data_IF_210517185381
#
_entry.id   IF_210517185381
#
_cell.length_a   1.000
_cell.length_b   1.000
_cell.length_c   1.000
_cell.angle_alpha   90.00
_cell.angle_beta   90.00
_cell.angle_gamma   90.00
#
_symmetry.space_group_name_H-M   'P 1'
#
loop_
_entity.id
_entity.type
_entity.pdbx_description
1 polymer ?
#
# COMPACT_ATOMS: atom_id res chain seq x y z
N UNK A 1 18.88 0.25 9.69
CA UNK A 1 20.21 -0.11 9.47
C UNK A 1 20.62 1.28 8.50
N UNK A 2 20.38 0.96 7.49
CA UNK A 2 20.22 1.92 6.47
C UNK A 2 19.71 3.28 6.41
N UNK A 3 18.41 3.24 7.21
CA UNK A 3 17.91 5.02 6.79
C UNK A 3 18.62 5.75 8.60
N UNK A 4 19.25 4.67 9.12
CA UNK A 4 19.49 5.28 10.25
C UNK A 4 20.90 5.99 9.97
N UNK A 5 21.70 5.58 9.15
CA UNK A 5 23.10 5.66 8.93
C UNK A 5 23.09 6.89 7.95
N UNK A 6 21.49 7.16 6.93
CA UNK A 6 21.27 8.35 6.25
C UNK A 6 21.28 9.34 7.06
N UNK A 7 20.36 9.05 8.11
CA UNK A 7 20.03 10.44 9.25
C UNK A 7 20.92 10.67 9.52
N UNK A 8 21.77 10.43 10.44
CA UNK A 8 22.85 9.95 10.96
C UNK A 8 24.51 10.71 10.40
N UNK A 9 24.36 11.12 9.05
CA UNK A 9 24.96 11.46 7.70
C UNK A 9 24.76 12.62 7.57
N UNK A 10 23.78 12.78 7.15
CA UNK A 10 22.80 14.24 7.05
C UNK A 10 23.40 15.21 7.48
N UNK A 11 23.43 16.44 7.20
CA UNK A 11 23.45 17.59 8.08
C UNK A 11 22.54 18.64 7.62
N UNK A 12 22.08 18.65 6.27
CA UNK A 12 20.61 19.13 5.68
C UNK A 12 19.40 18.86 6.95
N UNK A 13 18.43 19.71 7.06
CA UNK A 13 16.92 19.44 7.93
C UNK A 13 16.00 18.60 6.88
N UNK A 14 15.71 17.41 7.23
CA UNK A 14 14.76 16.20 6.86
C UNK A 14 13.36 16.63 6.80
N UNK A 15 12.73 16.42 6.05
CA UNK A 15 10.96 16.94 5.88
C UNK A 15 10.21 15.75 6.78
N UNK A 16 10.51 15.06 7.29
CA UNK A 16 9.95 13.61 8.10
C UNK A 16 11.53 13.18 9.69
N UNK A 17 11.07 13.55 10.52
CA UNK A 17 11.66 13.32 11.57
C UNK A 17 11.72 11.05 11.77
N UNK A 18 13.05 10.91 12.06
CA UNK A 18 13.63 9.33 12.06
C UNK A 18 12.68 8.36 12.48
N UNK A 19 12.16 9.19 13.28
CA UNK A 19 11.12 7.90 14.16
C UNK A 19 9.23 7.28 13.98
N UNK A 20 9.23 8.70 12.52
CA UNK A 20 7.74 8.69 12.06
C UNK A 20 8.48 8.07 11.17
N UNK A 21 9.54 8.23 10.06
CA UNK A 21 10.07 7.34 8.94
C UNK A 21 10.14 5.44 9.49
N UNK A 22 10.34 5.37 10.76
CA UNK A 22 10.47 4.19 11.19
C UNK A 22 8.89 3.86 11.29
N UNK A 23 8.19 4.50 12.32
CA UNK A 23 7.10 4.24 12.08
C UNK A 23 6.09 4.30 10.61
N UNK A 24 6.51 4.48 10.13
CA UNK A 24 6.17 4.24 8.34
C UNK A 24 6.50 2.98 7.99
N UNK A 25 8.06 2.99 8.05
CA UNK A 25 7.89 1.52 7.84
C UNK A 25 7.31 0.26 8.21
N UNK A 26 6.81 0.57 9.46
CA UNK A 26 6.13 -0.80 10.24
C UNK A 26 4.80 -0.66 9.39
N UNK A 27 4.12 0.81 9.47
CA UNK A 27 2.79 0.60 9.02
C UNK A 27 3.07 -0.47 7.27
N UNK A 28 4.13 0.01 6.60
CA UNK A 28 4.48 -0.45 5.70
C UNK A 28 4.49 -2.00 5.20
N UNK A 29 5.28 -2.21 6.42
CA UNK A 29 5.75 -3.86 7.05
C UNK A 29 4.48 -4.90 7.49
N UNK A 30 3.31 -4.43 8.19
CA UNK A 30 2.12 -4.45 8.80
C UNK A 30 1.20 -4.58 7.98
N UNK A 31 0.83 -3.72 6.98
CA UNK A 31 0.18 -3.75 5.90
C UNK A 31 0.51 -4.35 4.44
N UNK A 32 1.73 -4.82 4.55
CA UNK A 32 2.23 -5.42 3.26
C UNK A 32 1.52 -6.53 2.79
N UNK A 33 0.48 -7.70 3.28
CA UNK A 33 -0.26 -8.17 2.21
C UNK A 33 -1.67 -7.64 1.59
N UNK A 34 -1.55 -6.08 1.84
CA UNK A 34 -2.37 -5.66 1.10
C UNK A 34 -2.08 -5.38 -1.22
N UNK A 35 -0.34 -5.21 -0.75
CA UNK A 35 -0.08 -5.23 -1.59
C UNK A 35 -0.05 -6.25 -3.11
N UNK A 36 -0.69 -5.78 -4.01
CA UNK A 36 -0.80 -6.46 -5.38
C UNK A 36 0.59 -7.24 -5.32
N UNK A 37 1.23 -7.95 -5.17
CA UNK A 37 2.29 -8.47 -5.20
C UNK A 37 2.28 -9.89 -5.89
N UNK A 38 0.94 -10.63 -5.77
CA UNK A 38 0.40 -11.93 -6.00
C UNK A 38 -0.76 -11.89 -6.44
N UNK A 39 -0.99 -12.19 -7.65
CA UNK A 39 -2.68 -12.20 -8.54
C UNK A 39 -3.52 -13.79 -7.84
N UNK A 40 -3.93 -13.90 -8.50
CA UNK A 40 -5.16 -15.11 -8.04
C UNK A 40 -4.69 -16.24 -8.86
N UNK A 41 -3.77 -17.11 -8.04
CA UNK A 41 -3.32 -18.19 -9.33
C UNK A 41 -4.41 -18.93 -9.64
N UNK A 42 -5.56 -19.45 -9.05
CA UNK A 42 -6.86 -20.07 -9.87
C UNK A 42 -7.41 -19.28 -10.81
N UNK A 43 -7.57 -18.08 -10.72
CA UNK A 43 -8.05 -17.18 -11.75
C UNK A 43 -6.88 -17.33 -12.89
N UNK A 44 -5.92 -17.14 -12.76
CA UNK A 44 -4.48 -17.64 -13.90
C UNK A 44 -4.90 -19.03 -14.11
N UNK A 45 -4.80 -19.94 -13.63
CA UNK A 45 -5.65 -20.86 -14.01
C UNK A 45 -6.49 -21.10 -15.03
N UNK A 46 -7.72 -20.68 -14.61
CA UNK A 46 -8.78 -20.98 -15.28
C UNK A 46 -8.49 -20.42 -16.79
N UNK A 47 -7.85 -19.02 -16.83
CA UNK A 47 -7.73 -18.56 -17.75
C UNK A 47 -6.30 -19.42 -18.42
N UNK A 48 -5.68 -19.89 -18.18
CA UNK A 48 -4.51 -20.72 -18.86
C UNK A 48 -5.41 -21.87 -19.49
N UNK A 49 -6.12 -22.77 -18.95
CA UNK A 49 -7.06 -23.89 -19.31
C UNK A 49 -8.05 -23.67 -20.45
N UNK A 50 -8.43 -22.28 -20.43
CA UNK A 50 -9.87 -21.76 -21.12
C UNK A 50 -10.78 -22.19 -20.04
N UNK A 51 -10.85 -22.64 -18.58
CA UNK A 51 -12.20 -23.15 -18.48
C UNK A 51 -12.75 -21.33 -17.39
N UNK A 52 -12.20 -20.44 -17.94
CA UNK A 52 -12.73 -19.36 -17.35
C UNK A 52 -14.12 -19.06 -18.46
N UNK A 53 -14.09 -19.59 -19.79
CA UNK A 53 -15.40 -19.84 -20.18
C UNK A 53 -16.85 -19.95 -19.38
N UNK A 54 -16.54 -21.13 -18.32
CA UNK A 54 -17.58 -21.74 -17.26
C UNK A 54 -17.74 -20.70 -17.09
N UNK A 55 -17.17 -19.41 -16.00
CA UNK A 55 -16.81 -18.40 -15.38
C UNK A 55 -18.08 -17.43 -15.99
N UNK A 56 -17.94 -17.11 -17.57
CA UNK A 56 -18.48 -16.01 -18.22
C UNK A 56 -19.39 -16.20 -18.43
N UNK A 57 -19.81 -17.85 -18.93
CA UNK A 57 -21.86 -18.29 -19.02
C UNK A 57 -22.09 -17.88 -17.65
N UNK A 58 -21.85 -18.03 -16.52
CA UNK A 58 -22.92 -17.86 -15.18
C UNK A 58 -23.02 -16.73 -15.33
N UNK A 59 -24.93 -16.67 -14.43
CA UNK A 59 -25.00 -15.26 -14.54
C UNK A 59 -25.03 -14.35 -13.31
N UNK A 60 -23.19 -14.22 -13.33
CA UNK A 60 -23.14 -13.38 -12.14
C UNK A 60 -21.95 -12.65 -12.80
N UNK A 61 -22.02 -11.31 -12.33
CA UNK A 61 -20.96 -9.93 -12.54
C UNK A 61 -19.27 -10.74 -12.37
N UNK A 62 -18.73 -10.80 -13.74
CA UNK A 62 -17.64 -11.46 -13.29
C UNK A 62 -16.31 -10.56 -12.62
N UNK A 63 -16.61 -9.76 -13.04
CA UNK A 63 -15.76 -8.82 -12.32
C UNK A 63 -15.96 -8.29 -10.84
N UNK A 64 -17.04 -8.55 -10.40
CA UNK A 64 -16.96 -8.17 -9.18
C UNK A 64 -16.68 -9.19 -8.34
N UNK A 65 -17.19 -10.73 -8.78
CA UNK A 65 -16.93 -11.66 -8.15
C UNK A 65 -15.27 -12.06 -7.97
N UNK A 66 -14.22 -11.45 -9.26
CA UNK A 66 -12.81 -11.64 -8.86
C UNK A 66 -12.61 -10.48 -8.11
N UNK A 67 -13.37 -9.17 -8.06
CA UNK A 67 -12.80 -8.38 -6.81
C UNK A 67 -13.27 -8.75 -5.81
N UNK A 68 -14.25 -9.64 -5.19
CA UNK A 68 -14.32 -10.09 -4.18
C UNK A 68 -13.54 -11.08 -3.38
N UNK A 69 -12.95 -12.08 -4.17
CA UNK A 69 -11.72 -12.84 -3.93
C UNK A 69 -10.72 -11.95 -3.61
N UNK A 70 -9.98 -10.71 -4.34
CA UNK A 70 -8.89 -10.05 -3.97
C UNK A 70 -9.35 -9.82 -2.83
N UNK A 71 -10.19 -9.05 -2.48
CA UNK A 71 -10.40 -8.81 -1.29
C UNK A 71 -10.11 -9.80 -0.03
N UNK A 72 -10.42 -10.49 -0.50
CA UNK A 72 -10.73 -11.85 0.36
C UNK A 72 -8.95 -12.23 0.53
N UNK A 73 -8.35 -12.41 -0.55
CA UNK A 73 -6.96 -12.84 -0.15
C UNK A 73 -6.15 -11.37 0.08
N UNK A 74 -6.79 -10.66 -0.02
CA UNK A 74 -5.70 -9.32 0.64
C UNK A 74 -6.23 -9.55 1.70
N UNK A 75 -7.73 -9.20 2.80
CA UNK A 75 -7.59 -9.01 3.76
C UNK A 75 -7.44 -10.06 4.87
N UNK A 76 -7.62 -11.35 4.76
CA UNK A 76 -7.29 -12.11 5.21
C UNK A 76 -5.65 -12.34 5.91
N UNK A 77 -4.68 -12.43 4.97
CA UNK A 77 -3.47 -12.23 4.91
C UNK A 77 -3.11 -11.14 5.98
N UNK A 78 -3.82 -9.61 5.58
CA UNK A 78 -3.46 -8.64 6.02
C UNK A 78 -3.23 -8.67 7.60
N UNK A 79 -4.60 -8.83 7.77
CA UNK A 79 -4.94 -8.91 9.37
C UNK A 79 -4.21 -10.37 10.45
N UNK A 80 -4.07 -11.10 10.00
CA UNK A 80 -3.20 -12.01 10.93
C UNK A 80 -1.89 -11.64 11.09
N UNK A 81 -1.12 -10.85 9.78
CA UNK A 81 0.29 -10.40 9.86
C UNK A 81 0.45 -9.17 10.88
N UNK A 82 -0.41 -8.32 11.03
CA UNK A 82 -0.61 -6.90 11.14
C UNK A 82 -0.85 -7.08 12.58
N UNK A 83 -1.29 -7.91 12.89
CA UNK A 83 -1.68 -8.42 14.88
C UNK A 83 -0.26 -8.33 15.51
N UNK A 84 0.66 -9.67 15.00
CA UNK A 84 2.13 -9.82 15.64
C UNK A 84 2.63 -8.77 15.23
N UNK A 85 3.09 -7.91 13.83
CA UNK A 85 3.54 -7.04 13.60
C UNK A 85 4.27 -5.66 14.47
N UNK A 86 2.79 -5.83 14.84
CA UNK A 86 2.16 -4.25 15.24
C UNK A 86 2.70 -4.23 17.25
N UNK A 87 2.77 -5.61 17.34
CA UNK A 87 2.78 -6.27 18.83
C UNK A 87 4.70 -6.16 18.71
N UNK A 88 5.26 -6.77 17.58
CA UNK A 88 6.98 -6.58 17.91
C UNK A 88 6.78 -5.55 17.60
N UNK A 89 6.55 -3.80 17.17
CA UNK A 89 6.91 -2.92 16.57
C UNK A 89 6.87 -2.14 18.11
N UNK A 90 5.74 -2.14 18.49
CA UNK A 90 5.57 -1.89 19.69
C UNK A 90 6.65 -1.64 20.88
N UNK A 91 7.23 -3.47 20.86
CA UNK A 91 8.15 -3.50 22.33
C UNK A 91 9.47 -3.38 22.18
N UNK A 92 9.51 -2.86 20.44
CA UNK A 92 11.00 -2.45 20.39
C UNK A 92 11.61 -1.15 21.37
N UNK A 93 12.65 -1.10 21.67
CA UNK A 93 13.38 -0.05 21.76
C UNK A 93 12.77 1.45 21.17
N UNK A 94 12.65 3.08 21.99
CA UNK A 94 12.06 3.78 21.44
C UNK A 94 12.93 4.48 19.65
N UNK A 95 13.43 3.96 20.05
CA UNK A 95 14.72 4.68 18.41
C UNK A 95 13.86 3.73 17.43
N UNK A 96 13.57 2.42 17.48
CA UNK A 96 13.69 1.90 16.53
C UNK A 96 11.87 1.35 16.27
N UNK A 97 11.20 1.91 17.33
CA UNK A 97 10.16 1.22 17.54
C UNK A 97 8.83 2.08 16.76
N UNK A 98 7.46 1.24 16.95
CA UNK A 98 6.76 2.41 16.62
C UNK A 98 5.84 2.97 17.57
N UNK A 99 6.08 4.95 17.10
CA UNK A 99 4.97 5.73 17.50
C UNK A 99 3.94 5.51 17.56
N UNK A 100 2.63 5.88 18.10
CA UNK A 100 1.22 5.56 18.03
C UNK A 100 1.03 7.32 17.32
N UNK A 101 -0.48 7.12 16.70
CA UNK A 101 -0.74 7.97 16.01
C UNK A 101 -1.28 9.20 16.92
N UNK A 102 -0.90 10.49 16.59
CA UNK A 102 -1.08 11.31 17.32
C UNK A 102 -2.18 12.21 17.65
N UNK A 103 -3.37 11.77 17.28
CA UNK A 103 -4.36 11.83 17.38
C UNK A 103 -5.61 10.77 16.60
N UNK A 104 -6.71 10.89 17.54
CA UNK A 104 -8.03 9.89 16.56
C UNK A 104 -8.31 9.99 15.89
N UNK A 105 -8.00 11.51 15.14
CA UNK A 105 -8.55 11.58 13.96
C UNK A 105 -7.29 10.99 13.31
N UNK A 106 -5.98 10.79 13.03
CA UNK A 106 -4.91 10.47 12.46
C UNK A 106 -5.07 9.07 12.42
N UNK A 107 -5.99 8.24 13.51
CA UNK A 107 -6.22 7.14 13.44
C UNK A 107 -7.46 6.89 12.68
N UNK A 108 -8.40 7.09 13.03
CA UNK A 108 -9.31 7.14 11.76
C UNK A 108 -9.36 7.44 10.11
N UNK A 109 -8.60 8.07 10.04
CA UNK A 109 -7.67 9.04 8.64
C UNK A 109 -7.07 7.64 8.77
N UNK A 110 -6.16 6.83 8.68
CA UNK A 110 -5.35 5.85 8.80
C UNK A 110 -6.25 4.89 8.61
N UNK A 111 -7.79 4.15 9.17
CA UNK A 111 -8.42 3.31 8.68
C UNK A 111 -8.91 3.32 7.42
N UNK A 112 -9.37 4.80 7.21
CA UNK A 112 -10.00 5.14 6.11
C UNK A 112 -9.71 4.87 4.88
N UNK A 113 -8.10 5.45 4.64
CA UNK A 113 -7.16 5.49 3.64
C UNK A 113 -6.65 4.01 3.54
N UNK A 114 -6.60 3.02 4.43
CA UNK A 114 -6.07 1.96 3.98
C UNK A 114 -6.88 0.84 3.80
N UNK A 115 -8.27 1.06 4.16
CA UNK A 115 -9.23 0.94 3.34
C UNK A 115 -9.50 1.17 2.34
N UNK A 116 -9.23 2.21 1.20
CA UNK A 116 -8.84 2.86 0.34
C UNK A 116 -7.68 2.05 -0.17
N UNK A 117 -6.38 1.62 0.20
CA UNK A 117 -5.43 1.13 -0.31
C UNK A 117 -5.78 -0.20 -0.69
N UNK A 118 -6.48 -1.09 -0.07
CA UNK A 118 -7.03 -2.29 -0.09
C UNK A 118 -8.15 -2.10 -1.65
N UNK A 119 -9.14 -1.46 -1.70
CA UNK A 119 -9.42 -1.06 -2.97
C UNK A 119 -8.80 -1.14 -4.43
N UNK A 120 -7.97 -0.16 -4.13
CA UNK A 120 -7.07 0.11 -5.43
C UNK A 120 -6.20 -1.41 -5.34
N UNK A 121 -5.62 -1.74 -4.58
CA UNK A 121 -4.88 -3.12 -4.69
C UNK A 121 -6.13 -4.28 -5.20
N UNK A 122 -7.04 -4.48 -5.04
CA UNK A 122 -8.12 -5.31 -5.70
C UNK A 122 -8.30 -4.98 -6.94
N UNK A 123 -8.42 -4.23 -6.85
CA UNK A 123 -8.78 -3.03 -8.63
C UNK A 123 -7.57 -3.41 -9.48
N UNK A 124 -6.67 -3.34 -9.14
CA UNK A 124 -5.20 -3.48 -9.40
C UNK A 124 -4.90 -5.07 -9.66
N UNK A 125 -5.46 -5.74 -8.66
CA UNK A 125 -5.26 -7.37 -8.99
C UNK A 125 -5.85 -7.79 -10.51
N UNK A 126 -7.92 -6.74 -9.90
CA UNK A 126 -8.55 -7.42 -11.21
C UNK A 126 -8.01 -6.85 -12.57
N UNK A 127 -7.60 -5.73 -12.83
CA UNK A 127 -6.64 -5.30 -14.07
C UNK A 127 -6.03 -6.00 -14.26
N UNK A 128 -5.04 -6.92 -13.80
CA UNK A 128 -3.53 -7.77 -14.15
C UNK A 128 -4.91 -9.01 -14.70
N UNK A 129 -5.78 -9.66 -14.13
CA UNK A 129 -6.50 -10.91 -14.31
C UNK A 129 -7.26 -10.62 -15.67
N UNK A 130 -7.66 -9.40 -15.82
CA UNK A 130 -8.49 -9.09 -17.38
C UNK A 130 -7.58 -8.66 -18.45
N UNK A 131 -5.91 -8.18 -18.07
CA UNK A 131 -4.93 -8.36 -19.54
C UNK A 131 -4.42 -9.35 -19.27
N UNK A 132 -4.60 -10.65 -18.31
CA UNK A 132 -4.21 -12.10 -18.63
C UNK A 132 -4.75 -12.55 -20.10
N UNK A 133 -6.45 -11.73 -19.62
CA UNK A 133 -7.22 -12.76 -20.75
C UNK A 133 -6.88 -12.50 -22.20
N UNK A 134 -5.80 -11.38 -22.30
CA UNK A 134 -5.63 -11.33 -23.84
C UNK A 134 -3.69 -11.32 -23.69
N UNK A 135 -2.95 -11.65 -22.64
CA UNK A 135 -2.45 -12.01 -22.90
C UNK A 135 -1.66 -13.28 -22.90
N UNK A 136 -0.46 -14.20 -23.54
CA UNK A 136 0.30 -15.38 -23.43
C UNK A 136 0.77 -15.72 -22.19
N UNK A 137 1.19 -14.83 -21.25
CA UNK A 137 1.41 -15.12 -19.90
C UNK A 137 1.00 -13.96 -18.69
N UNK A 138 0.76 -14.50 -17.82
CA UNK A 138 0.43 -12.91 -16.78
C UNK A 138 1.24 -13.32 -15.67
N UNK A 139 2.05 -13.52 -15.85
CA UNK A 139 3.01 -13.70 -15.14
C UNK A 139 3.99 -12.46 -14.71
N UNK A 140 4.53 -12.12 -16.11
CA UNK A 140 5.59 -11.82 -16.99
C UNK A 140 4.38 -9.50 -16.31
N UNK A 141 3.22 -9.94 -16.35
CA UNK A 141 2.43 -8.64 -15.79
C UNK A 141 2.36 -8.47 -15.00
N UNK A 142 2.21 -9.68 -13.92
CA UNK A 142 2.35 -9.28 -12.36
C UNK A 142 3.44 -8.82 -11.77
N UNK A 143 4.38 -9.61 -12.15
CA UNK A 143 6.10 -9.03 -11.62
C UNK A 143 6.76 -7.88 -12.25
N UNK A 144 5.79 -7.22 -13.37
CA UNK A 144 6.14 -5.77 -13.48
C UNK A 144 5.75 -4.82 -12.69
N UNK A 145 4.35 -5.44 -12.34
CA UNK A 145 3.55 -4.42 -11.30
C UNK A 145 3.67 -4.39 -10.30
N UNK A 146 4.57 -5.68 -9.84
CA UNK A 146 5.19 -5.82 -8.86
C UNK A 146 6.00 -4.49 -8.03
N UNK A 147 7.04 -4.78 -9.47
CA UNK A 147 7.95 -3.90 -9.28
C UNK A 147 7.80 -2.39 -8.53
N UNK A 148 6.88 -1.76 -10.16
CA UNK A 148 6.71 -0.72 -10.34
C UNK A 148 5.69 -0.16 -9.33
N UNK A 149 5.21 -1.17 -8.15
CA UNK A 149 4.15 -0.74 -6.98
C UNK A 149 5.45 -0.45 -5.83
N UNK A 150 6.43 -1.33 -5.87
CA UNK A 150 7.52 -1.58 -4.97
C UNK A 150 8.33 -0.30 -4.72
N UNK A 151 8.82 0.29 -6.12
CA UNK A 151 9.67 1.40 -6.32
C UNK A 151 8.32 2.50 -5.98
N UNK A 152 7.51 2.82 -6.40
CA UNK A 152 6.35 3.92 -6.44
C UNK A 152 5.12 4.31 -5.25
N UNK A 153 5.37 3.49 -4.35
CA UNK A 153 4.68 3.17 -3.58
C UNK A 153 5.22 3.71 -2.03
N UNK A 154 6.27 4.24 -1.96
CA UNK A 154 7.23 4.42 -0.49
C UNK A 154 7.33 3.36 -0.11
N UNK A 155 7.61 2.15 -0.46
CA UNK A 155 7.68 0.68 0.38
C UNK A 155 9.06 0.44 0.22
N UNK A 156 9.85 1.05 -0.35
CA UNK A 156 11.78 1.05 -0.73
C UNK A 156 11.90 2.18 0.14
N UNK A 157 11.67 3.48 0.01
CA UNK A 157 12.21 4.69 0.51
C UNK A 157 10.85 5.60 0.61
N UNK A 158 10.41 6.50 2.08
CA UNK A 158 9.55 6.54 2.36
C UNK A 158 9.15 8.01 1.01
N UNK A 159 8.32 8.23 0.43
CA UNK A 159 8.16 9.43 -0.66
C UNK A 159 8.35 10.93 0.21
N UNK A 160 8.17 10.93 1.48
CA UNK A 160 8.65 12.54 1.76
C UNK A 160 9.89 12.75 1.53
N UNK A 161 10.96 11.77 1.78
CA UNK A 161 11.93 12.20 1.20
C UNK A 161 12.44 12.40 -0.08
N UNK A 162 12.15 12.28 -1.07
CA UNK A 162 12.11 12.52 -2.63
C UNK A 162 12.14 14.31 -2.71
N UNK A 163 12.91 14.39 -3.54
CA UNK A 163 12.64 16.03 -4.40
C UNK A 163 11.21 16.18 -4.58
N UNK A 164 10.99 17.49 -4.49
CA UNK A 164 9.63 18.04 -4.39
C UNK A 164 8.72 17.84 -5.90
N UNK A 165 9.38 17.82 -7.12
CA UNK A 165 9.25 17.67 -8.25
C UNK A 165 8.98 16.23 -8.61
N UNK A 166 9.61 15.27 -8.12
CA UNK A 166 9.03 13.92 -7.97
C UNK A 166 8.14 13.37 -7.01
N UNK A 167 8.29 13.98 -6.02
CA UNK A 167 7.06 13.88 -5.05
C UNK A 167 5.24 13.96 -5.81
N UNK A 168 5.51 15.23 -6.51
CA UNK A 168 4.57 15.46 -7.29
C UNK A 168 3.83 14.68 -7.84
N UNK A 169 5.13 13.93 -9.06
CA UNK A 169 4.62 13.22 -9.86
C UNK A 169 4.17 11.72 -9.33
N UNK A 170 4.38 11.48 -8.17
CA UNK A 170 4.45 9.90 -7.39
C UNK A 170 3.04 10.28 -6.77
N UNK A 171 2.77 11.03 -6.40
CA UNK A 171 1.07 12.12 -5.81
C UNK A 171 -0.07 11.45 -6.90
N UNK A 172 0.40 12.05 -8.06
CA UNK A 172 -0.97 11.72 -8.77
C UNK A 172 -0.95 10.40 -9.96
N UNK A 173 0.24 9.68 -9.34
CA UNK A 173 -0.17 7.91 -9.30
C UNK A 173 -0.73 7.01 -8.34
N UNK A 174 -1.53 6.40 -8.82
CA UNK A 174 -2.57 5.40 -7.49
C UNK A 174 -1.47 4.83 -6.76
N UNK A 175 0.08 4.48 -7.08
CA UNK A 175 0.92 3.59 -6.05
C UNK A 175 0.99 4.16 -4.31
N UNK A 176 1.10 6.05 -4.86
CA UNK A 176 1.08 6.30 -3.34
C UNK A 176 -0.29 5.94 -2.49
N UNK A 177 -0.97 5.95 -2.92
CA UNK A 177 -2.55 5.36 -2.19
C UNK A 177 -2.09 4.16 -1.24
N UNK A 178 -1.37 3.07 -2.21
CA UNK A 178 -1.08 1.93 -1.34
C UNK A 178 -0.45 1.82 0.10
N UNK A 179 0.50 2.88 0.01
CA UNK A 179 1.75 2.72 1.38
C UNK A 179 1.57 4.16 2.08
N UNK A 180 1.90 4.68 1.43
CA UNK A 180 2.19 6.16 1.54
C UNK A 180 1.48 7.28 2.41
N UNK A 181 0.30 7.30 1.86
CA UNK A 181 -0.89 8.43 2.31
C UNK A 181 -1.14 7.56 3.41
N UNK A 182 -1.81 6.39 3.82
CA UNK A 182 -1.91 5.25 5.03
C UNK A 182 -0.97 5.80 5.81
N UNK A 183 0.36 5.43 5.82
CA UNK A 183 1.96 5.79 6.57
C UNK A 183 1.53 7.00 6.93
N UNK A 184 1.57 8.46 5.94
CA UNK A 184 1.47 9.71 6.77
C UNK A 184 0.00 9.96 6.88
N UNK A 185 -1.16 9.47 7.59
CA UNK A 185 -1.99 9.71 7.72
C UNK A 185 -1.74 8.87 9.47
N UNK A 186 -1.09 7.85 9.35
CA UNK A 186 -0.78 7.52 10.50
C UNK A 186 0.20 7.91 11.56
N UNK A 187 1.22 8.77 10.94
CA UNK A 187 2.27 9.44 11.98
C UNK A 187 1.72 10.86 12.09
N UNK A 188 0.57 11.25 11.46
CA UNK A 188 0.07 12.60 11.63
C UNK A 188 0.82 13.95 10.83
N UNK A 189 1.51 13.30 9.74
CA UNK A 189 2.04 14.26 9.02
C UNK A 189 1.34 15.31 7.61
N UNK A 190 0.48 14.21 7.44
CA UNK A 190 -0.82 14.96 6.88
C UNK A 190 -1.70 15.80 7.16
N UNK A 191 -2.31 15.33 8.82
CA UNK A 191 -3.64 15.38 9.17
C UNK A 191 -2.53 16.82 9.60
N UNK A 192 -1.49 16.99 10.06
CA UNK A 192 -0.49 18.56 10.91
C UNK A 192 -1.00 19.49 9.55
N UNK A 193 -0.97 18.89 8.33
CA UNK A 193 -1.00 19.85 7.02
C UNK A 193 -2.35 20.58 6.78
N UNK A 194 -3.08 19.52 7.20
CA UNK A 194 -4.74 19.63 6.42
C UNK A 194 -5.42 20.50 7.44
N UNK A 195 -5.35 21.05 8.64
CA UNK A 195 -6.11 21.86 9.40
C UNK A 195 -7.36 21.47 9.97
N UNK A 196 -7.76 21.76 10.42
CA UNK A 196 -9.75 20.87 10.48
C UNK A 196 -10.17 21.02 10.16
N UNK A 197 -10.29 21.42 8.72
CA UNK A 197 -10.75 21.77 7.81
C UNK A 197 -10.98 20.66 6.00
N UNK A 198 -9.68 20.07 6.16
CA UNK A 198 -8.94 20.12 4.70
C UNK A 198 -8.73 18.29 4.81
N UNK A 199 -9.73 17.48 4.92
CA UNK A 199 -9.46 16.06 5.34
C UNK A 199 -9.60 16.09 3.05
N UNK A 200 -10.20 17.12 2.64
CA UNK A 200 -9.93 17.17 0.87
C UNK A 200 -9.12 17.72 0.37
N UNK A 201 -8.04 17.14 -0.22
CA UNK A 201 -7.02 17.73 -1.23
C UNK A 201 -6.15 18.67 -1.11
N UNK A 202 -5.48 19.05 0.14
CA UNK A 202 -4.82 19.97 0.60
C UNK A 202 -3.14 19.20 -0.70
N UNK A 203 -3.03 19.40 -1.63
CA UNK A 203 -2.03 18.57 -2.23
C UNK A 203 -1.89 19.52 -3.90
N UNK A 204 -1.50 20.92 -3.35
CA UNK A 204 -1.01 21.85 -4.36
C UNK A 204 -0.07 22.66 -3.38
#
# INVERSE_FOLDING_TARGET
MVLKGFYDSTSNPMPINFNSAATYIWIGQAMLGILPWNGDREIQSLIRTGDVTYELIRPMNLYNYWLARAFALRTAPTLLRSIPLFTVALLLPKDYGMIFPPSVLAFLAWMVTSFGALLISCTMTNIINITTLYSISGDGIQRLLSAIVTLFSGMVVPLPLFPDKMKQILNYLPFSGLVDIPARFFTGDLVQRAGPGGLIFSQT
#
